data_IF_895495580157
#
_entry.id   IF_895495580157
#
_cell.length_a   1.000
_cell.length_b   1.000
_cell.length_c   1.000
_cell.angle_alpha   90.00
_cell.angle_beta   90.00
_cell.angle_gamma   90.00
#
_symmetry.space_group_name_H-M   'P 1'
#
loop_
_entity.id
_entity.type
_entity.pdbx_description
1 polymer ?
#
# COMPACT_ATOMS: atom_id res chain seq x y z
N UNK A 1 -40.16 -26.65 47.16
CA UNK A 1 -39.21 -27.43 46.79
C UNK A 1 -38.62 -27.44 45.17
N UNK A 2 -37.34 -26.95 45.48
CA UNK A 2 -37.27 -27.17 44.20
C UNK A 2 -37.16 -25.99 42.66
N UNK A 3 -36.80 -25.03 42.39
CA UNK A 3 -35.26 -24.69 42.07
C UNK A 3 -35.74 -24.51 40.35
N UNK A 4 -35.92 -23.36 39.29
CA UNK A 4 -34.57 -23.49 38.30
C UNK A 4 -34.65 -21.79 37.80
N UNK A 5 -33.99 -20.76 38.15
CA UNK A 5 -33.41 -19.63 37.27
C UNK A 5 -33.66 -20.14 35.79
N UNK A 6 -34.89 -19.11 35.29
CA UNK A 6 -34.92 -19.02 33.36
C UNK A 6 -33.77 -17.41 33.66
N UNK A 7 -32.76 -17.75 32.92
CA UNK A 7 -31.98 -16.89 31.96
C UNK A 7 -32.40 -16.32 30.90
N UNK A 8 -32.96 -15.42 30.23
CA UNK A 8 -33.72 -14.97 29.27
C UNK A 8 -32.25 -14.18 28.29
N UNK A 9 -31.72 -15.03 27.25
CA UNK A 9 -30.79 -14.39 26.54
C UNK A 9 -31.64 -13.77 24.68
N UNK A 10 -31.26 -12.51 24.86
CA UNK A 10 -31.87 -12.24 23.55
C UNK A 10 -31.13 -12.09 22.43
N UNK A 11 -32.06 -12.74 21.93
CA UNK A 11 -31.82 -13.52 20.14
C UNK A 11 -31.71 -12.76 18.90
N UNK A 12 -30.02 -12.03 18.63
CA UNK A 12 -29.75 -11.49 17.60
C UNK A 12 -29.54 -12.43 16.26
N UNK A 13 -30.66 -11.68 15.45
CA UNK A 13 -30.76 -12.30 14.07
C UNK A 13 -30.01 -12.17 13.11
N UNK A 14 -28.87 -13.29 12.99
CA UNK A 14 -27.77 -13.24 12.17
C UNK A 14 -28.52 -13.84 10.57
N UNK A 15 -29.28 -12.85 9.87
CA UNK A 15 -29.25 -13.71 8.76
C UNK A 15 -28.80 -11.94 7.69
N UNK A 16 -27.68 -12.42 7.17
CA UNK A 16 -26.74 -11.63 6.12
C UNK A 16 -25.71 -12.26 6.46
N UNK A 17 -25.11 -13.61 5.31
CA UNK A 17 -23.92 -13.72 4.35
C UNK A 17 -24.04 -14.83 3.92
N UNK A 18 -24.63 -15.04 2.83
CA UNK A 18 -24.10 -16.30 1.98
C UNK A 18 -24.67 -15.86 0.78
N UNK A 19 -23.10 -15.63 0.28
CA UNK A 19 -22.79 -15.29 -1.11
C UNK A 19 -21.43 -14.81 -1.16
N UNK A 20 -20.69 -15.38 -2.06
CA UNK A 20 -19.35 -14.82 -2.17
C UNK A 20 -18.13 -17.07 -1.91
N UNK A 21 -18.23 -17.64 -2.84
CA UNK A 21 -17.34 -18.37 -2.42
C UNK A 21 -17.49 -19.71 -3.68
N UNK A 22 -18.14 -19.06 -4.90
CA UNK A 22 -17.32 -19.81 -6.74
C UNK A 22 -17.25 -18.38 -7.42
N UNK A 23 -16.35 -18.60 -8.36
CA UNK A 23 -15.14 -17.58 -9.05
C UNK A 23 -14.08 -16.93 -8.37
N UNK A 24 -12.96 -17.72 -8.47
CA UNK A 24 -11.72 -17.68 -8.48
C UNK A 24 -10.93 -18.77 -9.22
N UNK A 25 -11.00 -19.61 -10.52
CA UNK A 25 -10.30 -20.64 -10.81
C UNK A 25 -10.82 -20.49 -12.29
N UNK A 26 -9.73 -19.52 -13.33
CA UNK A 26 -9.64 -19.69 -14.61
C UNK A 26 -9.13 -18.35 -15.30
N UNK A 27 -7.44 -18.65 -14.96
CA UNK A 27 -6.66 -17.79 -15.64
C UNK A 27 -5.11 -17.92 -15.70
N UNK A 28 -4.78 -18.81 -16.06
CA UNK A 28 -3.66 -19.16 -16.56
C UNK A 28 -3.37 -20.12 -17.91
N UNK A 29 -4.04 -19.99 -19.09
CA UNK A 29 -2.76 -19.96 -20.01
C UNK A 29 -3.73 -19.99 -21.46
N UNK A 30 -2.68 -18.85 -22.11
CA UNK A 30 -2.56 -18.50 -23.60
C UNK A 30 -2.15 -17.25 -23.45
N UNK A 31 -0.84 -17.55 -23.72
CA UNK A 31 0.72 -16.30 -24.33
C UNK A 31 -0.49 -17.11 -26.05
N UNK A 32 0.05 -15.31 -26.92
CA UNK A 32 0.15 -15.61 -28.05
C UNK A 32 -1.28 -15.39 -29.15
N UNK A 33 -1.69 -13.65 -28.83
CA UNK A 33 -2.39 -13.10 -30.67
C UNK A 33 -2.71 -11.83 -30.02
N UNK A 34 -2.54 -10.63 -30.68
CA UNK A 34 -2.67 -9.26 -30.41
C UNK A 34 -4.30 -9.17 -30.64
N UNK A 35 -4.69 -8.33 -29.63
CA UNK A 35 -6.24 -7.98 -30.16
C UNK A 35 -6.64 -7.04 -31.02
N UNK A 36 -7.14 -6.92 -32.38
CA UNK A 36 -7.85 -5.98 -32.90
C UNK A 36 -8.54 -5.42 -32.19
N UNK A 37 -9.37 -4.11 -32.31
CA UNK A 37 -10.18 -3.30 -31.59
C UNK A 37 -11.46 -3.65 -32.19
N UNK A 38 -12.55 -3.85 -30.94
CA UNK A 38 -14.18 -3.81 -31.36
C UNK A 38 -14.33 -3.14 -29.77
N UNK A 39 -15.16 -1.99 -29.44
CA UNK A 39 -15.87 -1.53 -28.50
C UNK A 39 -17.21 -2.41 -28.14
N UNK A 40 -17.58 -1.77 -26.65
CA UNK A 40 -18.73 -1.56 -25.85
C UNK A 40 -19.67 -2.59 -25.80
N UNK A 41 -19.60 -3.35 -24.84
CA UNK A 41 -21.28 -2.81 -23.98
C UNK A 41 -21.82 -3.59 -22.37
N UNK A 42 -21.71 -2.90 -21.56
CA UNK A 42 -22.83 -2.71 -20.38
C UNK A 42 -22.55 -4.20 -19.54
N UNK A 43 -21.37 -3.72 -18.25
CA UNK A 43 -21.08 -4.27 -17.10
C UNK A 43 -20.45 -3.26 -16.37
N UNK A 44 -20.73 -2.52 -15.35
CA UNK A 44 -20.16 -1.62 -14.24
C UNK A 44 -20.34 -0.19 -14.26
N UNK A 45 -22.16 -0.19 -13.67
CA UNK A 45 -22.40 1.05 -13.08
C UNK A 45 -21.89 1.84 -11.73
N UNK A 46 -21.20 1.04 -11.04
CA UNK A 46 -20.51 1.11 -9.86
C UNK A 46 -19.14 2.41 -9.68
N UNK A 47 -18.66 2.77 -8.59
CA UNK A 47 -17.65 3.78 -8.38
C UNK A 47 -16.53 2.75 -8.75
N UNK A 48 -15.44 3.84 -9.79
CA UNK A 48 -14.25 3.40 -9.90
C UNK A 48 -13.35 3.19 -9.19
N UNK A 49 -12.42 2.36 -8.39
CA UNK A 49 -11.80 2.33 -7.17
C UNK A 49 -10.22 2.41 -7.70
N UNK A 50 -9.25 3.52 -7.07
CA UNK A 50 -7.89 3.21 -8.06
C UNK A 50 -7.07 3.94 -6.52
N UNK A 51 -5.56 2.85 -6.50
CA UNK A 51 -4.74 3.15 -5.49
C UNK A 51 -3.11 3.42 -5.99
N UNK A 52 -2.71 2.33 -6.22
CA UNK A 52 -1.27 2.18 -6.45
C UNK A 52 -1.06 2.54 -8.10
N UNK A 53 0.30 3.20 -8.27
CA UNK A 53 0.37 3.28 -9.88
C UNK A 53 0.74 1.71 -10.17
N UNK A 54 0.96 0.30 -9.64
CA UNK A 54 1.08 -0.90 -10.54
C UNK A 54 -0.41 -1.45 -10.57
N UNK A 55 -1.77 -0.90 -10.19
CA UNK A 55 -2.42 -1.80 -9.95
C UNK A 55 -3.47 -1.46 -11.42
N UNK A 56 -3.35 -2.31 -12.25
CA UNK A 56 -4.15 -2.34 -13.71
C UNK A 56 -5.68 -2.97 -13.91
N UNK A 57 -6.74 -1.64 -13.86
CA UNK A 57 -6.61 -0.78 -14.82
C UNK A 57 -6.73 0.48 -14.67
N UNK A 58 -6.53 0.77 -13.34
CA UNK A 58 -6.68 2.54 -12.72
C UNK A 58 -5.69 2.87 -12.43
N UNK A 59 -4.76 2.34 -12.36
CA UNK A 59 -3.24 2.63 -11.36
C UNK A 59 -3.03 4.18 -12.17
N UNK A 60 -2.60 4.45 -13.32
CA UNK A 60 -2.75 5.71 -14.08
C UNK A 60 -3.49 7.06 -13.19
N UNK A 61 -4.34 6.85 -12.52
CA UNK A 61 -5.18 7.98 -12.46
C UNK A 61 -4.44 8.11 -10.80
N UNK A 62 -3.57 7.48 -10.46
CA UNK A 62 -2.47 8.08 -9.03
C UNK A 62 -1.67 8.82 -9.15
N UNK A 63 -1.71 9.91 -8.58
CA UNK A 63 -0.09 10.60 -8.61
C UNK A 63 1.20 10.60 -8.82
N UNK A 64 1.04 9.01 -8.32
CA UNK A 64 2.24 8.31 -8.33
C UNK A 64 2.65 7.92 -9.66
N UNK A 65 2.19 7.90 -10.39
CA UNK A 65 2.44 7.18 -11.87
C UNK A 65 2.90 8.14 -12.78
N UNK A 66 4.25 7.55 -13.04
CA UNK A 66 5.39 7.49 -14.24
C UNK A 66 5.02 8.83 -15.36
N UNK A 67 4.52 9.60 -15.00
CA UNK A 67 4.00 10.24 -16.65
C UNK A 67 4.36 11.99 -16.77
N UNK A 68 5.52 12.23 -17.46
CA UNK A 68 6.40 13.57 -17.52
C UNK A 68 5.79 14.40 -18.15
N UNK A 69 5.27 15.78 -17.57
CA UNK A 69 4.48 16.42 -17.38
C UNK A 69 5.64 17.90 -17.27
N UNK A 70 5.11 19.11 -18.19
CA UNK A 70 5.14 20.11 -18.40
C UNK A 70 4.34 21.65 -17.78
N UNK A 71 4.33 22.31 -16.75
CA UNK A 71 3.81 23.53 -16.60
C UNK A 71 3.72 24.63 -18.00
N UNK A 72 2.67 24.88 -18.14
CA UNK A 72 3.00 26.34 -19.09
C UNK A 72 3.46 27.48 -18.88
N UNK A 73 3.18 27.43 -17.67
CA UNK A 73 4.10 29.28 -17.47
C UNK A 73 5.55 28.71 -17.22
N UNK A 74 6.06 27.32 -17.14
CA UNK A 74 7.37 27.60 -17.09
C UNK A 74 7.94 26.15 -17.79
N UNK A 75 7.70 26.34 -19.38
CA UNK A 75 8.31 25.37 -19.88
C UNK A 75 9.65 24.65 -19.44
N UNK A 76 10.48 25.38 -18.82
CA UNK A 76 11.90 24.81 -18.37
C UNK A 76 11.62 23.79 -17.95
N UNK A 77 10.92 23.65 -16.83
CA UNK A 77 10.64 22.80 -15.96
C UNK A 77 10.04 21.33 -16.15
N UNK A 78 10.14 19.62 -16.15
CA UNK A 78 10.05 18.86 -16.49
C UNK A 78 9.24 18.17 -15.27
N UNK A 79 8.40 17.94 -14.84
CA UNK A 79 7.92 16.68 -13.49
C UNK A 79 8.05 15.65 -14.24
N UNK A 80 8.71 14.63 -13.45
CA UNK A 80 8.57 13.62 -13.57
C UNK A 80 7.04 12.72 -13.37
N UNK A 81 6.46 12.71 -12.25
CA UNK A 81 5.09 12.71 -12.04
C UNK A 81 4.23 14.09 -11.18
N UNK A 82 3.03 13.66 -11.01
CA UNK A 82 2.06 14.96 -10.44
C UNK A 82 2.41 15.17 -9.33
N UNK A 83 3.22 14.20 -8.46
CA UNK A 83 3.80 14.45 -6.96
C UNK A 83 4.95 15.52 -6.97
N UNK A 84 5.59 15.67 -7.90
CA UNK A 84 7.07 16.26 -7.69
C UNK A 84 6.13 17.49 -8.19
N UNK A 85 5.30 18.13 -9.01
CA UNK A 85 4.60 18.83 -8.97
C UNK A 85 4.07 19.53 -8.24
N UNK A 86 3.10 18.48 -7.52
CA UNK A 86 2.95 19.17 -5.97
C UNK A 86 3.29 19.57 -4.63
N UNK A 87 4.88 18.61 -4.36
CA UNK A 87 5.29 19.06 -3.68
C UNK A 87 6.51 20.11 -4.24
N UNK A 88 6.90 20.70 -5.22
CA UNK A 88 7.76 21.95 -5.91
C UNK A 88 6.85 23.40 -5.58
N UNK A 89 4.99 23.07 -5.89
CA UNK A 89 4.45 24.41 -5.84
C UNK A 89 4.04 24.15 -4.15
N UNK A 90 4.00 23.13 -3.79
CA UNK A 90 4.25 23.42 -1.72
C UNK A 90 5.41 24.51 -1.72
N UNK A 91 6.35 23.82 -1.86
CA UNK A 91 7.56 24.34 -1.38
C UNK A 91 7.55 25.87 -1.77
N UNK A 92 7.28 26.48 -3.37
CA UNK A 92 6.63 27.37 -3.72
C UNK A 92 5.67 28.67 -2.83
N UNK A 93 4.76 27.65 -2.84
CA UNK A 93 3.62 28.58 -1.37
C UNK A 93 3.98 29.27 0.05
N UNK A 94 5.44 28.26 0.70
CA UNK A 94 5.93 28.97 1.42
C UNK A 94 7.58 29.34 1.25
N UNK A 95 7.82 29.94 -0.04
CA UNK A 95 9.07 30.46 -0.03
C UNK A 95 10.38 29.62 -0.01
N UNK A 96 10.11 28.28 0.24
CA UNK A 96 11.18 27.71 0.19
C UNK A 96 11.72 27.26 -0.50
N UNK A 97 12.50 28.17 -1.57
CA UNK A 97 13.42 27.82 -2.82
C UNK A 97 14.60 26.32 -2.19
N UNK A 98 14.83 26.73 -1.25
CA UNK A 98 15.85 25.47 -1.83
C UNK A 98 15.46 24.01 -1.52
N UNK A 99 14.59 23.25 -0.78
CA UNK A 99 13.45 22.32 -0.78
C UNK A 99 13.05 22.13 -2.53
N UNK A 100 12.61 23.16 -2.99
CA UNK A 100 12.40 23.39 -4.36
C UNK A 100 13.20 23.02 -5.55
N UNK A 101 14.41 23.49 -5.05
CA UNK A 101 15.62 22.77 -5.81
C UNK A 101 16.12 21.27 -5.68
N UNK A 102 16.14 21.08 -4.41
CA UNK A 102 16.07 19.26 -4.25
C UNK A 102 15.33 18.71 -4.72
N UNK A 103 13.69 19.15 -4.89
CA UNK A 103 12.55 18.36 -5.17
C UNK A 103 12.98 18.26 -7.05
N UNK A 104 13.37 19.52 -7.51
CA UNK A 104 13.67 19.53 -9.08
C UNK A 104 15.23 18.93 -9.55
N UNK A 105 15.80 18.45 -8.43
CA UNK A 105 17.05 18.08 -8.54
C UNK A 105 17.02 16.85 -8.28
N UNK A 106 15.83 15.85 -7.76
CA UNK A 106 15.50 14.75 -7.40
C UNK A 106 14.98 14.08 -8.63
N UNK A 107 14.39 14.34 -9.98
CA UNK A 107 13.94 13.99 -11.24
C UNK A 107 13.74 12.44 -11.28
N UNK A 108 14.52 11.58 -10.67
CA UNK A 108 14.80 10.27 -10.69
C UNK A 108 14.55 9.50 -9.38
N UNK A 109 14.49 10.30 -8.49
CA UNK A 109 13.74 9.85 -6.96
C UNK A 109 12.41 9.49 -6.90
N UNK A 110 12.31 8.46 -6.49
CA UNK A 110 11.08 7.58 -6.13
C UNK A 110 9.86 8.97 -5.56
N UNK A 111 8.63 8.09 -6.17
CA UNK A 111 7.42 9.63 -5.27
C UNK A 111 7.58 9.57 -4.04
N UNK A 112 8.00 8.60 -3.31
CA UNK A 112 8.39 8.60 -1.51
C UNK A 112 8.94 9.70 -1.19
N UNK A 113 10.01 9.86 -2.16
CA UNK A 113 11.23 10.50 -1.60
C UNK A 113 11.06 12.05 -1.71
N UNK A 114 10.42 12.04 -2.47
CA UNK A 114 9.72 13.44 -2.47
C UNK A 114 8.64 14.15 -2.29
N UNK A 115 8.17 13.14 -1.59
CA UNK A 115 6.39 12.95 -0.51
C UNK A 115 7.70 13.45 0.58
N UNK A 116 8.84 12.63 0.81
CA UNK A 116 9.45 12.98 2.00
C UNK A 116 10.45 14.65 2.23
N UNK A 117 10.72 14.87 1.08
CA UNK A 117 11.38 16.50 1.25
C UNK A 117 10.31 17.71 1.43
N UNK A 118 8.68 17.32 0.92
CA UNK A 118 7.81 18.28 0.90
C UNK A 118 7.18 18.35 2.53
N UNK A 119 7.93 17.37 3.27
CA UNK A 119 7.27 17.51 4.87
C UNK A 119 8.64 17.88 5.58
N UNK A 120 9.52 18.28 4.82
CA UNK A 120 10.59 18.92 5.54
C UNK A 120 10.65 20.70 5.04
N UNK A 121 9.31 21.25 4.46
CA UNK A 121 9.58 22.33 3.75
C UNK A 121 9.55 23.42 5.23
N UNK A 122 10.26 24.08 5.28
CA UNK A 122 10.26 25.60 6.51
C UNK A 122 9.12 26.47 5.87
N UNK A 123 8.31 27.00 7.17
CA UNK A 123 7.34 28.26 7.19
C UNK A 123 6.08 27.00 7.15
N UNK A 124 5.82 25.91 7.30
CA UNK A 124 4.90 25.44 6.77
C UNK A 124 3.90 25.88 8.02
N UNK A 125 2.40 26.06 7.32
CA UNK A 125 1.35 26.54 8.24
C UNK A 125 0.19 26.22 7.48
N UNK A 126 -0.32 24.88 7.89
CA UNK A 126 -1.48 24.02 7.81
C UNK A 126 -2.95 24.35 7.45
N UNK A 127 -3.02 26.21 7.72
CA UNK A 127 -4.10 26.91 7.61
C UNK A 127 -4.27 26.78 5.71
N UNK A 128 -2.96 27.51 5.63
CA UNK A 128 -2.84 27.90 4.67
C UNK A 128 -2.65 26.73 3.05
N UNK A 129 -2.34 25.56 3.88
CA UNK A 129 -2.28 24.53 2.62
C UNK A 129 -3.41 23.63 2.80
N UNK A 130 -4.28 23.72 3.59
CA UNK A 130 -5.76 23.19 3.62
C UNK A 130 -6.45 24.64 2.34
N UNK A 131 -6.32 25.32 2.67
CA UNK A 131 -7.27 26.57 1.65
C UNK A 131 -6.36 26.29 0.03
N UNK A 132 -5.52 26.25 -0.47
CA UNK A 132 -4.46 26.25 -1.70
C UNK A 132 -4.22 24.33 -1.98
N UNK A 133 -4.19 23.56 -1.17
CA UNK A 133 -3.89 22.30 -1.89
C UNK A 133 -4.65 21.86 -3.33
N UNK A 134 -6.09 22.21 -2.87
CA UNK A 134 -6.94 21.48 -3.54
C UNK A 134 -6.73 22.34 -4.87
N UNK A 135 -6.23 23.21 -5.35
CA UNK A 135 -6.36 23.95 -6.40
C UNK A 135 -4.86 23.58 -7.18
N UNK A 136 -3.80 23.49 -6.62
CA UNK A 136 -2.71 22.83 -6.76
C UNK A 136 -2.50 21.10 -7.58
N UNK A 137 -3.64 20.45 -7.00
CA UNK A 137 -3.47 19.15 -7.02
C UNK A 137 -4.16 18.88 -8.34
N UNK A 138 -5.32 20.09 -8.27
CA UNK A 138 -6.01 20.18 -9.58
C UNK A 138 -5.62 20.63 -10.82
N UNK A 139 -4.43 21.62 -10.85
CA UNK A 139 -3.73 21.86 -11.47
C UNK A 139 -3.08 21.27 -12.47
N UNK A 140 -2.14 20.17 -11.10
CA UNK A 140 -0.93 19.35 -11.57
C UNK A 140 -1.60 18.13 -12.37
N UNK A 141 -2.79 17.57 -11.84
CA UNK A 141 -3.76 16.84 -12.68
C UNK A 141 -4.10 17.08 -14.17
N UNK A 142 -4.80 18.21 -14.12
CA UNK A 142 -4.75 19.43 -15.24
C UNK A 142 -3.79 18.65 -16.44
N UNK A 143 -2.77 19.01 -16.01
CA UNK A 143 -1.36 19.22 -16.74
C UNK A 143 -0.91 17.55 -17.33
N UNK A 144 -1.06 16.75 -16.09
CA UNK A 144 -0.91 15.23 -16.34
C UNK A 144 -1.89 14.85 -17.49
N UNK A 145 -2.91 15.17 -17.80
CA UNK A 145 -3.81 14.51 -18.73
C UNK A 145 -4.02 15.49 -20.59
N UNK A 146 -3.44 16.89 -19.80
CA UNK A 146 -3.29 17.86 -20.93
C UNK A 146 -1.68 17.76 -21.75
N UNK A 147 -0.95 17.91 -21.22
CA UNK A 147 0.73 18.29 -21.12
C UNK A 147 1.56 17.18 -21.09
N UNK A 148 1.17 16.48 -21.47
CA UNK A 148 2.65 15.01 -21.58
C UNK A 148 3.59 15.31 -22.91
N UNK A 149 4.91 14.79 -22.12
CA UNK A 149 6.02 14.88 -22.48
C UNK A 149 5.65 13.39 -23.70
N UNK A 150 5.72 13.17 -24.88
CA UNK A 150 5.32 12.43 -26.21
C UNK A 150 6.22 11.28 -25.97
N UNK A 151 6.50 10.52 -24.71
CA UNK A 151 7.43 9.44 -25.00
C UNK A 151 6.06 7.88 -24.04
N UNK A 152 4.75 8.58 -24.41
CA UNK A 152 3.96 7.88 -24.40
C UNK A 152 2.69 7.47 -24.73
N UNK A 153 2.44 6.31 -25.76
CA UNK A 153 1.64 5.91 -26.57
C UNK A 153 -0.04 6.46 -25.97
N UNK A 154 -0.26 6.54 -24.58
CA UNK A 154 -1.78 6.16 -24.48
C UNK A 154 -2.00 7.51 -23.70
N UNK A 155 -3.29 8.41 -24.31
CA UNK A 155 -3.59 9.35 -23.55
C UNK A 155 -4.70 9.33 -22.25
N UNK A 156 -4.23 9.61 -21.29
CA UNK A 156 -4.42 9.76 -20.18
C UNK A 156 -5.77 10.80 -20.10
N UNK A 157 -5.96 11.58 -20.93
CA UNK A 157 -7.07 12.58 -20.81
C UNK A 157 -8.34 11.94 -21.58
N UNK A 158 -7.97 11.18 -22.81
CA UNK A 158 -8.83 10.40 -23.32
C UNK A 158 -9.20 9.36 -22.66
N UNK A 159 -8.72 8.82 -21.74
CA UNK A 159 -8.81 7.44 -20.82
C UNK A 159 -9.97 7.93 -19.66
N UNK A 160 -9.14 9.20 -19.10
CA UNK A 160 -10.64 10.03 -17.86
C UNK A 160 -11.89 10.03 -18.87
N UNK A 161 -11.99 10.79 -20.21
CA UNK A 161 -13.26 10.96 -20.31
C UNK A 161 -13.82 9.34 -20.70
N UNK A 162 -12.94 8.24 -21.27
CA UNK A 162 -14.40 6.70 -21.22
C UNK A 162 -14.50 6.43 -19.67
N UNK A 163 -13.81 7.08 -18.56
CA UNK A 163 -14.83 6.63 -17.24
C UNK A 163 -16.51 7.13 -17.15
N UNK A 164 -16.39 7.88 -18.64
CA UNK A 164 -17.69 8.36 -18.08
C UNK A 164 -18.63 9.15 -17.05
N UNK A 165 -19.43 8.87 -16.49
CA UNK A 165 -19.70 10.31 -15.18
C UNK A 165 -19.97 9.10 -13.87
N UNK A 166 -18.91 7.85 -14.14
CA UNK A 166 -18.83 7.34 -12.58
C UNK A 166 -17.91 8.15 -11.63
N UNK A 167 -17.94 7.92 -10.55
CA UNK A 167 -17.41 8.59 -9.33
C UNK A 167 -16.02 7.93 -9.05
N UNK A 168 -15.04 8.50 -8.81
CA UNK A 168 -13.52 8.32 -9.39
C UNK A 168 -13.52 8.66 -7.51
N UNK A 169 -12.75 7.15 -7.03
CA UNK A 169 -12.77 6.66 -5.76
C UNK A 169 -11.19 6.48 -5.22
N UNK A 170 -10.49 7.52 -4.68
CA UNK A 170 -9.17 6.91 -4.53
C UNK A 170 -8.89 6.05 -3.20
N UNK A 171 -9.01 4.98 -2.95
CA UNK A 171 -8.91 3.70 -2.43
C UNK A 171 -7.52 3.40 -1.39
N UNK A 172 -7.05 4.73 -0.85
CA UNK A 172 -5.75 4.23 -0.51
C UNK A 172 -6.03 4.20 1.21
N UNK A 173 -6.28 3.03 1.54
CA UNK A 173 -6.40 2.48 3.71
C UNK A 173 -5.39 3.55 4.39
N UNK A 174 -4.71 4.10 3.81
CA UNK A 174 -3.53 4.88 4.79
C UNK A 174 -4.13 6.68 4.89
N UNK A 175 -4.43 6.97 4.14
CA UNK A 175 -4.50 8.61 3.47
C UNK A 175 -6.48 8.75 3.52
N UNK A 176 -6.91 9.49 4.60
CA UNK A 176 -8.38 9.95 4.66
C UNK A 176 -8.32 11.45 4.49
N UNK A 177 -7.41 12.25 3.54
CA UNK A 177 -7.65 13.05 2.77
C UNK A 177 -7.44 13.53 1.32
N UNK A 178 -6.51 12.82 1.06
CA UNK A 178 -6.44 13.01 -0.77
C UNK A 178 -7.57 11.37 -0.50
N UNK A 179 -7.73 10.25 -0.23
CA UNK A 179 -8.24 9.14 -0.36
C UNK A 179 -9.43 8.82 0.52
N UNK A 180 -10.46 7.93 0.79
CA UNK A 180 -11.27 7.62 1.49
C UNK A 180 -10.86 6.77 3.11
N UNK A 181 -9.62 6.61 3.61
CA UNK A 181 -9.10 5.15 4.12
C UNK A 181 -9.34 4.17 4.17
N UNK A 182 -9.70 3.37 3.04
CA UNK A 182 -10.46 1.91 2.76
C UNK A 182 -9.80 1.46 1.60
N UNK A 183 -9.35 0.25 1.39
CA UNK A 183 -9.00 -0.55 0.57
C UNK A 183 -10.58 -0.59 -0.43
N UNK A 184 -10.38 -0.81 -1.87
CA UNK A 184 -11.71 -0.64 -2.57
C UNK A 184 -12.60 -1.72 -2.07
N UNK A 185 -11.88 -2.45 -1.89
CA UNK A 185 -12.72 -4.18 -1.38
C UNK A 185 -14.09 -3.18 0.10
N UNK A 186 -13.59 -2.73 0.99
CA UNK A 186 -13.86 -2.11 2.12
C UNK A 186 -14.83 -0.87 2.04
N UNK A 187 -14.48 -0.20 1.02
CA UNK A 187 -14.77 0.86 0.42
C UNK A 187 -16.38 1.15 0.71
N UNK A 188 -16.40 1.09 -0.21
CA UNK A 188 -18.85 0.58 -0.13
C UNK A 188 -19.05 0.41 0.97
N UNK A 189 -18.80 -0.74 1.75
CA UNK A 189 -19.47 -1.06 2.87
C UNK A 189 -19.28 0.05 4.02
N UNK A 190 -18.13 1.03 4.30
CA UNK A 190 -17.67 1.93 4.59
C UNK A 190 -17.87 3.31 4.36
N UNK A 191 -19.28 4.24 3.79
CA UNK A 191 -19.66 5.01 2.79
C UNK A 191 -19.54 6.44 4.11
N UNK A 192 -20.12 6.03 5.07
CA UNK A 192 -19.78 7.18 6.11
C UNK A 192 -19.13 7.57 6.84
N UNK A 193 -17.78 6.45 6.62
CA UNK A 193 -16.82 6.91 7.47
C UNK A 193 -15.44 7.22 6.40
N UNK A 194 -16.05 7.37 5.08
CA UNK A 194 -14.55 8.00 3.93
C UNK A 194 -14.22 9.32 4.91
N UNK A 195 -12.75 9.33 4.01
CA UNK A 195 -12.40 10.35 3.83
C UNK A 195 -13.01 11.11 2.95
N UNK A 196 -12.07 12.53 2.76
CA UNK A 196 -12.74 13.68 1.71
C UNK A 196 -12.53 13.15 0.71
N UNK A 197 -11.65 12.31 -0.32
CA UNK A 197 -11.38 11.58 -1.49
C UNK A 197 -11.38 13.46 -2.35
N UNK A 198 -10.49 14.07 -1.83
CA UNK A 198 -10.00 15.28 -2.36
C UNK A 198 -9.14 15.15 -4.23
N UNK A 199 -8.67 13.77 -4.50
CA UNK A 199 -8.14 13.43 -5.33
C UNK A 199 -8.76 13.44 -5.89
N UNK A 200 -10.06 12.13 -6.05
CA UNK A 200 -11.53 11.81 -6.87
C UNK A 200 -12.00 13.19 -7.17
N UNK A 201 -12.28 13.84 -6.70
CA UNK A 201 -12.83 15.17 -6.52
C UNK A 201 -12.37 16.22 -7.72
N UNK A 202 -10.76 15.96 -7.67
CA UNK A 202 -10.06 16.72 -8.13
C UNK A 202 -9.88 16.32 -10.02
N UNK A 203 -9.80 15.17 -9.96
CA UNK A 203 -10.11 14.18 -11.12
C UNK A 203 -11.68 14.30 -12.24
N UNK A 204 -12.47 14.61 -11.29
CA UNK A 204 -13.77 14.10 -11.85
C UNK A 204 -13.95 16.12 -12.32
N UNK A 205 -13.42 16.93 -11.51
CA UNK A 205 -13.42 18.29 -12.07
C UNK A 205 -12.51 18.77 -13.06
N UNK A 206 -11.50 17.63 -13.31
CA UNK A 206 -10.66 18.05 -14.26
C UNK A 206 -10.77 17.45 -15.85
N UNK A 207 -11.82 16.16 -15.21
CA UNK A 207 -12.37 15.65 -16.44
C UNK A 207 -13.98 16.48 -17.06
N UNK A 208 -14.53 17.08 -16.00
CA UNK A 208 -15.74 18.38 -16.61
C UNK A 208 -14.38 19.31 -17.43
N UNK A 209 -14.16 19.65 -17.26
CA UNK A 209 -13.31 20.72 -17.69
C UNK A 209 -12.33 20.69 -19.14
N UNK A 210 -12.47 19.19 -19.35
CA UNK A 210 -11.64 18.26 -20.49
C UNK A 210 -13.16 18.37 -21.51
N UNK A 211 -13.82 18.20 -21.15
CA UNK A 211 -15.38 18.06 -21.87
C UNK A 211 -15.83 19.55 -22.40
N UNK A 212 -15.79 20.77 -20.87
CA UNK A 212 -15.84 21.86 -21.95
C UNK A 212 -14.90 22.31 -23.08
N UNK A 213 -13.56 22.09 -22.44
CA UNK A 213 -12.85 22.24 -23.61
C UNK A 213 -12.75 21.68 -25.31
N UNK A 214 -12.95 20.43 -25.02
CA UNK A 214 -13.36 19.60 -26.48
C UNK A 214 -14.75 19.76 -26.91
N UNK A 215 -16.03 20.52 -26.13
CA UNK A 215 -16.93 21.29 -27.16
C UNK A 215 -16.55 22.71 -27.60
N UNK A 216 -15.74 23.14 -27.13
CA UNK A 216 -15.19 24.49 -27.18
C UNK A 216 -14.48 24.71 -29.05
N UNK A 217 -13.12 23.53 -29.28
CA UNK A 217 -12.54 23.19 -29.95
C UNK A 217 -12.97 22.81 -30.85
N UNK A 218 -14.62 21.67 -30.92
CA UNK A 218 -15.15 21.02 -31.77
C UNK A 218 -16.14 22.26 -33.02
N UNK A 219 -16.19 23.37 -31.83
CA UNK A 219 -16.77 24.83 -32.00
C UNK A 219 -16.26 25.44 -32.88
N UNK A 220 -14.59 25.55 -32.63
CA UNK A 220 -13.66 25.75 -33.48
C UNK A 220 -13.21 25.72 -34.81
N UNK A 221 -12.89 24.38 -34.38
CA UNK A 221 -12.97 23.20 -35.93
C UNK A 221 -14.20 23.82 -37.18
N UNK A 222 -15.92 23.45 -36.12
CA UNK A 222 -16.60 24.03 -37.44
C UNK A 222 -16.53 25.76 -37.92
N UNK A 223 -15.73 26.39 -37.20
CA UNK A 223 -15.67 27.50 -37.70
C UNK A 223 -14.66 28.11 -38.30
N UNK A 224 -13.49 26.84 -38.13
CA UNK A 224 -12.30 27.56 -38.71
C UNK A 224 -12.33 26.27 -40.08
N UNK A 225 -13.45 25.20 -40.34
CA UNK A 225 -13.69 24.65 -41.87
C UNK A 225 -14.38 25.28 -42.62
N UNK A 226 -14.76 26.21 -41.76
CA UNK A 226 -16.31 27.61 -42.93
C UNK A 226 -14.72 28.39 -43.81
N UNK A 227 -14.03 29.19 -42.62
CA UNK A 227 -12.56 30.25 -43.30
C UNK A 227 -11.98 29.51 -43.94
N UNK A 228 -11.13 28.34 -43.91
CA UNK A 228 -10.35 27.40 -44.54
C UNK A 228 -11.09 27.00 -45.97
N UNK A 229 -12.29 27.08 -46.38
CA UNK A 229 -12.54 26.93 -47.81
C UNK A 229 -12.34 28.60 -48.70
N UNK A 230 -12.85 29.87 -47.50
CA UNK A 230 -12.30 30.76 -47.94
C UNK A 230 -11.06 31.42 -48.31
N UNK A 231 -9.95 30.86 -47.57
CA UNK A 231 -8.97 30.87 -47.72
C UNK A 231 -8.09 30.29 -48.52
N UNK A 232 -8.10 28.93 -48.95
CA UNK A 232 -7.97 28.26 -50.20
C UNK A 232 -7.73 29.05 -51.86
N UNK A 233 -8.51 30.00 -51.52
CA UNK A 233 -8.81 30.71 -52.72
C UNK A 233 -7.47 31.48 -53.01
N UNK A 234 -6.42 31.57 -52.10
CA UNK A 234 -5.64 33.12 -51.98
C UNK A 234 -4.22 32.83 -51.84
N UNK A 235 -3.41 31.76 -51.51
CA UNK A 235 -2.44 31.36 -50.68
C UNK A 235 -1.87 30.13 -51.94
N UNK A 236 -1.69 30.76 -52.94
CA UNK A 236 -1.09 29.22 -54.15
C UNK A 236 0.13 29.86 -54.35
N UNK A 237 0.89 31.22 -54.07
CA UNK A 237 2.06 31.66 -54.81
C UNK A 237 3.14 31.79 -53.06
N UNK A 238 4.41 31.24 -53.48
CA UNK A 238 5.74 31.80 -52.36
C UNK A 238 5.71 31.18 -51.37
N UNK A 239 6.48 29.71 -52.06
CA UNK A 239 7.99 29.50 -50.80
C UNK A 239 9.13 28.15 -51.24
N UNK A 240 10.24 28.99 -51.74
CA UNK A 240 10.98 27.76 -52.00
C UNK A 240 12.18 28.20 -52.59
N UNK A 241 13.45 27.80 -51.53
CA UNK A 241 14.99 28.16 -52.02
C UNK A 241 15.29 28.95 -50.86
N UNK A 242 16.12 28.63 -49.75
CA UNK A 242 17.96 28.65 -50.02
C UNK A 242 18.23 28.01 -48.79
N UNK A 243 18.85 26.73 -48.15
CA UNK A 243 20.53 26.44 -48.77
C UNK A 243 21.48 27.91 -47.96
N UNK A 244 22.44 27.03 -47.12
CA UNK A 244 23.32 26.00 -46.99
C UNK A 244 24.19 26.37 -46.14
N UNK A 245 25.45 25.37 -45.88
CA UNK A 245 26.61 25.40 -45.29
C UNK A 245 27.51 26.14 -43.91
N UNK A 246 28.88 26.03 -43.32
CA UNK A 246 29.16 25.51 -43.24
C UNK A 246 30.23 25.40 -41.99
N UNK A 247 30.75 24.77 -41.16
CA UNK A 247 32.55 24.85 -41.07
C UNK A 247 33.65 25.07 -39.68
N UNK A 248 34.47 24.41 -39.83
CA UNK A 248 35.31 24.16 -38.35
C UNK A 248 35.80 25.70 -37.41
N UNK A 249 36.64 25.06 -36.38
CA UNK A 249 37.98 25.35 -36.08
C UNK A 249 37.58 26.09 -34.50
N UNK A 250 38.57 25.85 -33.19
CA UNK A 250 39.52 25.78 -32.95
C UNK A 250 39.77 25.50 -31.58
N UNK A 251 41.18 24.85 -30.89
CA UNK A 251 42.26 24.35 -29.78
C UNK A 251 41.58 25.86 -28.75
N UNK A 252 42.09 25.68 -27.66
CA UNK A 252 43.31 26.41 -26.48
C UNK A 252 43.15 26.13 -25.31
N UNK A 253 43.79 25.49 -24.60
CA UNK A 253 43.97 25.42 -23.10
C UNK A 253 43.46 26.61 -22.00
N UNK A 254 43.36 26.07 -20.61
CA UNK A 254 44.17 26.49 -19.78
C UNK A 254 43.81 25.47 -18.34
N UNK A 255 44.91 26.11 -17.14
CA UNK A 255 45.59 25.26 -16.71
C UNK A 255 44.90 25.26 -14.82
N UNK A 256 45.00 24.09 -13.82
CA UNK A 256 44.70 24.42 -13.07
C UNK A 256 45.54 24.67 -11.91
N UNK A 257 44.94 25.58 -10.56
CA UNK A 257 45.93 25.66 -9.66
C UNK A 257 45.69 24.19 -8.69
N UNK A 258 46.79 24.01 -7.75
CA UNK A 258 46.49 23.21 -6.54
C UNK A 258 46.41 24.44 -4.92
N UNK A 259 46.40 24.06 -4.09
CA UNK A 259 46.31 24.71 -2.93
C UNK A 259 46.97 23.84 -1.87
N UNK A 260 47.71 24.25 -1.34
CA UNK A 260 48.56 23.36 0.15
C UNK A 260 47.87 23.93 1.02
N UNK A 261 47.95 22.21 1.96
CA UNK A 261 47.00 22.15 3.50
C UNK A 261 48.73 22.32 4.85
N UNK A 262 48.46 23.44 4.98
CA UNK A 262 49.08 23.79 6.72
C UNK A 262 48.46 22.88 8.25
N UNK A 263 49.37 22.13 8.30
CA UNK A 263 48.86 21.53 10.10
C UNK A 263 49.24 23.03 10.84
N UNK A 264 48.07 22.90 12.02
CA UNK A 264 48.88 23.29 13.34
C UNK A 264 48.91 22.42 14.83
N UNK A 265 50.12 21.86 14.97
CA UNK A 265 50.26 21.55 15.72
C UNK A 265 51.03 22.37 17.26
N UNK A 266 50.14 22.83 17.70
CA UNK A 266 50.18 23.41 18.83
C UNK A 266 50.17 22.97 20.64
N UNK A 267 50.86 22.47 20.69
CA UNK A 267 51.36 21.47 22.46
C UNK A 267 50.66 23.00 23.45
N UNK A 268 50.09 23.09 24.05
CA UNK A 268 49.71 23.46 25.09
C UNK A 268 50.41 23.80 26.50
N UNK A 269 51.09 24.30 26.88
CA UNK A 269 52.11 24.16 28.03
C UNK A 269 50.78 24.55 29.20
N UNK A 270 50.83 23.43 30.12
CA UNK A 270 50.52 23.57 31.38
C UNK A 270 51.22 24.51 32.06
N UNK A 271 50.38 25.59 33.10
CA UNK A 271 51.10 25.91 34.11
C UNK A 271 50.84 25.27 35.67
N UNK A 272 51.98 24.98 35.62
CA UNK A 272 52.27 24.16 37.01
C UNK A 272 52.16 25.47 38.66
N UNK A 273 51.39 25.33 39.26
CA UNK A 273 51.16 26.06 40.70
C UNK A 273 50.11 25.62 41.17
N UNK A 274 50.48 24.52 42.13
CA UNK A 274 49.15 24.27 42.94
C UNK A 274 49.58 24.73 44.56
N UNK A 275 48.70 25.50 44.89
CA UNK A 275 48.56 26.13 45.71
C UNK A 275 47.53 24.91 46.62
N UNK A 276 47.93 24.24 47.80
CA UNK A 276 47.15 23.59 48.36
C UNK A 276 46.43 23.95 49.29
N UNK A 277 45.09 24.11 48.45
CA UNK A 277 43.80 24.57 49.48
C UNK A 277 43.37 23.88 49.60
N UNK A 278 42.89 23.76 50.98
CA UNK A 278 42.28 23.23 51.78
C UNK A 278 40.82 22.82 51.06
N UNK A 279 40.60 21.36 50.24
CA UNK A 279 39.52 21.66 49.50
C UNK A 279 38.14 21.38 50.58
N UNK A 280 37.19 21.33 50.72
CA UNK A 280 35.68 20.77 51.10
C UNK A 280 35.31 19.11 50.91
N UNK A 281 34.77 18.52 51.76
CA UNK A 281 34.56 17.17 51.52
C UNK A 281 33.48 16.83 51.17
N UNK A 282 32.85 16.46 50.04
CA UNK A 282 31.44 16.42 49.83
C UNK A 282 30.53 15.14 49.54
N UNK A 283 31.81 14.46 50.07
CA UNK A 283 31.42 12.76 49.77
C UNK A 283 29.95 12.43 50.23
N UNK A 284 29.84 12.90 51.33
CA UNK A 284 28.52 12.75 52.03
C UNK A 284 27.36 13.13 51.57
N UNK A 285 27.37 14.42 51.00
CA UNK A 285 26.12 14.82 50.37
C UNK A 285 26.48 14.55 48.48
N UNK A 286 26.91 14.38 48.43
CA UNK A 286 27.18 13.33 46.97
C UNK A 286 26.26 11.93 47.46
N UNK A 287 26.42 11.20 48.22
CA UNK A 287 25.67 9.99 48.26
C UNK A 287 24.43 10.49 49.10
N UNK A 288 24.06 10.80 49.66
CA UNK A 288 22.74 11.29 50.06
C UNK A 288 21.95 11.93 49.08
N UNK A 289 22.68 12.59 48.11
CA UNK A 289 21.53 12.83 46.99
C UNK A 289 21.65 11.82 45.84
N UNK A 290 22.36 11.06 45.85
CA UNK A 290 22.08 9.82 45.07
C UNK A 290 20.96 8.61 45.92
N UNK A 291 21.07 8.76 46.61
CA UNK A 291 20.05 8.31 47.78
C UNK A 291 18.84 8.75 47.56
N UNK A 292 18.69 9.98 47.98
CA UNK A 292 17.50 11.06 47.43
C UNK A 292 16.61 10.88 46.00
N UNK A 293 17.44 11.08 45.17
CA UNK A 293 17.41 11.05 43.48
C UNK A 293 17.23 9.37 43.40
N UNK A 294 17.36 9.04 43.50
CA UNK A 294 17.35 7.36 43.08
C UNK A 294 18.14 6.70 41.97
N UNK A 295 19.27 7.69 42.10
CA UNK A 295 20.19 7.16 41.02
C UNK A 295 21.66 7.23 41.73
N UNK A 296 22.53 6.10 40.79
CA UNK A 296 24.07 6.22 40.97
C UNK A 296 24.59 7.23 41.06
N UNK A 297 25.95 7.62 42.54
CA UNK A 297 26.34 8.97 42.19
C UNK A 297 27.46 9.50 41.03
N UNK A 298 27.60 8.75 40.33
CA UNK A 298 28.32 9.09 39.30
C UNK A 298 27.00 9.81 37.95
N UNK A 299 25.90 9.77 38.59
CA UNK A 299 24.56 10.85 37.96
C UNK A 299 24.02 12.32 38.65
N UNK A 300 25.04 12.62 39.81
CA UNK A 300 25.10 13.43 40.46
C UNK A 300 25.64 14.64 39.94
N UNK A 301 25.94 15.66 40.05
CA UNK A 301 26.30 16.72 39.65
C UNK A 301 26.30 17.95 41.13
N UNK A 302 27.46 18.21 41.43
CA UNK A 302 27.19 19.45 42.77
C UNK A 302 27.75 20.86 41.93
N UNK A 303 27.22 21.90 42.54
CA UNK A 303 27.97 22.94 41.57
C UNK A 303 29.30 23.24 42.49
N UNK A 304 30.36 23.86 41.90
CA UNK A 304 31.65 24.02 42.71
C UNK A 304 31.58 25.44 42.85
N UNK A 305 30.73 26.46 42.56
CA UNK A 305 30.79 27.56 43.11
C UNK A 305 29.69 27.69 44.32
N UNK A 306 29.12 26.87 44.32
CA UNK A 306 28.47 26.98 46.18
C UNK A 306 29.02 25.60 46.93
N UNK A 307 30.01 25.54 46.77
CA UNK A 307 30.76 24.49 48.04
C UNK A 307 30.54 24.59 49.54
N UNK A 308 30.01 25.78 49.69
CA UNK A 308 29.93 25.91 51.31
C UNK A 308 28.72 25.54 51.50
N UNK A 309 27.62 26.51 50.59
CA UNK A 309 26.24 25.70 51.00
C UNK A 309 25.82 24.82 50.71
N UNK A 310 26.52 23.85 49.95
CA UNK A 310 25.71 22.39 49.79
C UNK A 310 26.79 21.76 51.11
N UNK A 311 28.11 21.71 51.01
CA UNK A 311 28.78 21.23 53.06
C UNK A 311 27.97 21.33 53.98
N UNK A 312 27.24 22.04 54.26
CA UNK A 312 26.43 22.86 55.13
C UNK A 312 25.07 21.60 55.16
N UNK A 313 24.68 21.37 54.34
CA UNK A 313 23.28 20.46 53.98
C UNK A 313 23.77 18.91 54.83
N UNK A 314 23.57 18.52 56.01
CA UNK A 314 23.94 17.18 56.64
C UNK A 314 22.43 16.15 56.42
N UNK A 315 20.96 16.82 56.36
CA UNK A 315 20.17 16.28 56.21
C UNK A 315 19.72 16.03 55.02
N UNK A 316 18.69 14.62 54.55
CA UNK A 316 18.00 14.31 53.04
C UNK A 316 16.92 15.69 53.21
N UNK A 317 16.39 16.26 53.70
CA UNK A 317 15.27 17.80 53.49
C UNK A 317 16.12 18.52 52.85
N UNK A 318 17.55 18.72 53.64
CA UNK A 318 18.36 20.14 52.75
C UNK A 318 18.94 19.93 51.41
N UNK A 319 19.03 18.61 51.20
CA UNK A 319 19.55 17.91 49.55
C UNK A 319 18.42 18.27 48.98
N UNK A 320 17.03 17.89 49.74
CA UNK A 320 15.87 17.96 48.49
C UNK A 320 15.56 19.21 48.16
N UNK A 321 16.12 20.62 49.49
CA UNK A 321 15.79 22.13 48.87
C UNK A 321 16.93 22.39 48.07
N UNK A 322 18.20 21.75 48.16
CA UNK A 322 19.44 21.79 47.20
C UNK A 322 19.03 21.36 45.66
N UNK A 323 18.70 20.46 45.72
CA UNK A 323 17.84 20.04 44.22
C UNK A 323 16.94 21.04 43.93
N UNK A 324 16.28 21.30 44.77
CA UNK A 324 15.06 22.03 43.87
C UNK A 324 15.61 23.39 43.91
N UNK A 325 16.40 23.92 44.57
CA UNK A 325 17.39 25.48 44.29
C UNK A 325 17.94 24.82 43.09
N UNK A 326 19.05 24.13 42.50
CA UNK A 326 19.38 24.02 41.21
C UNK A 326 20.75 23.72 41.21
N UNK A 327 20.95 23.43 43.06
CA UNK A 327 22.51 23.25 43.02
C UNK A 327 23.19 21.65 43.28
N UNK A 328 21.99 21.31 43.27
CA UNK A 328 22.47 19.98 42.61
C UNK A 328 21.86 18.65 41.99
N UNK A 329 22.26 18.68 40.52
CA UNK A 329 21.41 18.33 39.37
C UNK A 329 21.63 17.04 39.59
N UNK A 330 20.20 15.77 38.62
CA UNK A 330 21.01 14.98 37.98
C UNK A 330 20.74 15.50 36.81
N UNK A 331 22.44 14.40 35.84
CA UNK A 331 23.21 14.28 35.36
C UNK A 331 22.19 13.43 33.92
N UNK A 332 21.47 13.83 32.55
CA UNK A 332 21.16 12.92 32.28
C UNK A 332 22.03 11.74 31.68
N UNK A 333 21.16 10.90 31.61
CA UNK A 333 21.59 9.34 30.89
C UNK A 333 22.41 9.28 29.33
N UNK A 334 23.85 8.91 29.54
CA UNK A 334 24.73 9.06 28.39
C UNK A 334 23.42 8.24 27.18
N UNK A 335 23.50 9.01 26.11
CA UNK A 335 22.55 8.45 25.23
C UNK A 335 23.19 7.00 24.60
N UNK A 336 22.73 5.69 24.44
CA UNK A 336 23.26 5.01 23.74
C UNK A 336 22.20 4.66 22.61
N UNK A 337 22.62 5.04 20.81
CA UNK A 337 21.89 5.32 20.47
C UNK A 337 21.45 3.95 19.86
N UNK A 338 20.54 3.20 19.68
CA UNK A 338 20.16 2.34 18.97
C UNK A 338 19.61 2.29 17.03
N UNK A 339 20.13 3.63 16.43
CA UNK A 339 19.88 3.81 15.30
C UNK A 339 20.53 2.48 14.02
N UNK A 340 21.93 2.62 14.62
CA UNK A 340 22.61 1.69 13.95
C UNK A 340 22.33 0.29 13.74
N UNK A 341 21.66 -0.27 14.85
CA UNK A 341 21.22 -1.93 15.05
C UNK A 341 20.03 -1.55 14.66
N UNK A 342 19.19 -0.84 14.27
CA UNK A 342 17.46 -0.95 14.13
C UNK A 342 17.89 -0.69 12.42
N UNK A 343 18.81 0.00 11.40
CA UNK A 343 18.79 -0.05 10.38
C UNK A 343 19.58 -1.52 10.27
N UNK A 344 20.90 -2.11 10.57
CA UNK A 344 20.89 -3.53 10.54
C UNK A 344 19.82 -4.59 10.23
N UNK A 345 19.19 -3.99 11.59
CA UNK A 345 18.01 -5.19 10.91
C UNK A 345 17.06 -5.03 10.14
N UNK A 346 16.80 -3.39 9.96
CA UNK A 346 15.67 -3.50 8.37
C UNK A 346 16.85 -4.40 7.21
N UNK A 347 17.93 -3.85 7.14
CA UNK A 347 18.81 -4.65 5.92
C UNK A 347 18.65 -6.50 6.71
N UNK A 348 18.82 -6.91 7.70
CA UNK A 348 18.91 -8.04 7.32
C UNK A 348 17.36 -9.09 7.42
N UNK A 349 16.36 -7.81 7.23
CA UNK A 349 14.85 -8.59 7.01
C UNK A 349 15.07 -8.43 5.82
N UNK A 350 15.47 -7.47 4.94
CA UNK A 350 15.45 -7.35 3.36
C UNK A 350 16.33 -8.93 2.64
N UNK A 351 17.24 -9.36 3.99
CA UNK A 351 18.10 -10.64 3.33
C UNK A 351 19.56 -10.14 3.25
N UNK A 352 20.13 -8.85 3.76
CA UNK A 352 21.57 -8.61 3.67
C UNK A 352 22.10 -9.40 4.91
N UNK A 353 23.25 -9.70 4.71
CA UNK A 353 24.31 -9.92 6.11
C UNK A 353 23.98 -11.25 6.63
N UNK A 354 23.30 -12.31 5.66
CA UNK A 354 22.82 -14.14 5.84
C UNK A 354 23.63 -14.74 4.99
N UNK A 355 24.61 -14.40 4.49
CA UNK A 355 25.68 -15.52 3.48
C UNK A 355 26.39 -16.24 4.33
N UNK A 356 26.81 -17.27 3.33
CA UNK A 356 27.40 -18.35 4.18
C UNK A 356 28.61 -17.83 5.35
N UNK A 357 29.44 -16.71 5.01
CA UNK A 357 30.47 -16.37 5.37
C UNK A 357 30.35 -15.33 6.71
N UNK A 358 28.58 -15.19 7.14
CA UNK A 358 28.39 -14.42 8.39
C UNK A 358 27.51 -16.00 8.96
N UNK A 359 27.82 -17.03 8.78
CA UNK A 359 26.78 -18.05 9.93
C UNK A 359 28.38 -18.73 10.71
N UNK A 360 27.67 -18.61 11.56
CA UNK A 360 28.81 -19.40 13.02
C UNK A 360 28.40 -20.50 13.46
N UNK A 361 27.36 -21.15 12.79
CA UNK A 361 26.64 -22.14 13.63
C UNK A 361 25.65 -23.00 12.41
N UNK A 362 25.49 -24.66 13.03
CA UNK A 362 25.14 -25.29 12.19
C UNK A 362 23.26 -25.30 11.64
N UNK A 363 22.65 -25.25 10.54
CA UNK A 363 21.41 -24.91 10.03
C UNK A 363 20.17 -25.42 11.61
N UNK A 364 20.33 -26.81 11.63
CA UNK A 364 19.51 -26.65 12.81
C UNK A 364 19.58 -25.86 14.49
N UNK A 365 20.88 -25.66 14.56
CA UNK A 365 21.25 -24.37 15.78
C UNK A 365 20.54 -23.45 15.73
N UNK A 366 20.30 -22.82 14.11
CA UNK A 366 20.06 -21.52 13.74
C UNK A 366 18.07 -22.03 13.48
N UNK A 367 18.02 -22.84 13.14
CA UNK A 367 16.47 -22.97 12.29
C UNK A 367 16.33 -24.32 12.89
N UNK A 368 15.81 -24.94 14.27
CA UNK A 368 15.69 -26.26 14.49
C UNK A 368 14.32 -26.87 13.52
N UNK A 369 14.68 -28.42 13.36
CA UNK A 369 14.25 -28.90 12.31
C UNK A 369 12.85 -29.54 12.79
N UNK A 370 12.58 -29.76 14.44
CA UNK A 370 11.34 -30.01 14.47
C UNK A 370 10.99 -28.71 15.08
N UNK A 371 11.09 -27.55 15.14
CA UNK A 371 9.98 -26.08 15.11
C UNK A 371 9.86 -26.10 13.79
N UNK A 372 10.34 -26.15 12.46
CA UNK A 372 9.87 -26.47 10.92
C UNK A 372 8.55 -27.22 10.80
N UNK A 373 8.62 -29.05 11.95
CA UNK A 373 7.83 -29.95 11.48
C UNK A 373 6.44 -29.48 12.03
N UNK A 374 6.71 -29.01 13.83
CA UNK A 374 5.77 -28.87 14.32
C UNK A 374 5.06 -27.22 13.46
N UNK A 375 5.74 -26.53 13.19
CA UNK A 375 4.65 -25.40 12.48
C UNK A 375 4.30 -25.67 11.27
N UNK A 376 4.28 -26.75 10.44
CA UNK A 376 3.98 -26.49 9.07
C UNK A 376 2.64 -28.23 9.63
N UNK A 377 2.79 -28.66 10.64
CA UNK A 377 2.22 -29.76 11.21
C UNK A 377 0.58 -28.68 11.79
N UNK A 378 1.17 -27.88 12.03
CA UNK A 378 -0.12 -27.27 13.11
C UNK A 378 -0.65 -26.09 12.00
N UNK A 379 -0.34 -25.91 10.92
CA UNK A 379 -0.72 -24.84 9.56
C UNK A 379 -1.71 -26.16 8.83
N UNK A 380 -1.28 -27.09 8.53
CA UNK A 380 -1.99 -28.15 8.02
C UNK A 380 -3.10 -28.44 8.80
N UNK A 381 -2.93 -29.20 10.17
CA UNK A 381 -4.15 -29.71 10.95
C UNK A 381 -4.99 -28.42 11.43
N UNK A 382 -4.93 -27.10 11.18
CA UNK A 382 -5.79 -26.02 11.88
C UNK A 382 -6.50 -25.35 9.99
N UNK A 383 -5.85 -25.60 9.22
CA UNK A 383 -6.55 -25.76 7.71
C UNK A 383 -8.06 -26.72 7.63
N UNK A 384 -7.43 -28.05 7.82
CA UNK A 384 -8.33 -29.13 8.07
C UNK A 384 -9.18 -28.70 9.20
N UNK A 385 -9.21 -29.07 10.38
CA UNK A 385 -10.06 -28.30 11.00
C UNK A 385 -11.17 -27.27 10.47
N UNK A 386 -10.72 -25.82 10.26
CA UNK A 386 -11.60 -24.75 9.88
C UNK A 386 -12.41 -25.28 8.58
N UNK A 387 -11.70 -26.32 7.34
CA UNK A 387 -12.72 -26.74 6.16
C UNK A 387 -13.64 -27.67 7.13
N UNK A 388 -12.99 -28.57 7.86
CA UNK A 388 -14.76 -29.48 8.31
C UNK A 388 -15.97 -28.59 8.97
N UNK A 389 -15.68 -27.39 10.07
CA UNK A 389 -16.35 -26.70 10.26
C UNK A 389 -16.97 -25.50 9.24
N UNK A 390 -16.40 -25.63 8.36
CA UNK A 390 -17.34 -24.77 7.22
C UNK A 390 -17.59 -25.63 6.11
N UNK A 391 -18.09 -26.89 6.57
CA UNK A 391 -18.49 -27.86 5.57
C UNK A 391 -18.16 -28.05 4.08
N UNK A 392 -16.69 -27.80 4.33
CA UNK A 392 -16.07 -27.77 2.90
C UNK A 392 -15.54 -29.05 2.33
N UNK A 393 -15.77 -29.97 3.34
CA UNK A 393 -14.79 -31.18 3.43
C UNK A 393 -15.79 -32.20 4.56
N UNK A 394 -16.07 -33.31 4.22
CA UNK A 394 -16.43 -34.59 5.05
C UNK A 394 -15.81 -34.43 6.24
N UNK A 395 -16.14 -35.80 7.45
CA UNK A 395 -15.48 -35.87 8.15
C UNK A 395 -14.91 -37.41 7.75
N UNK A 396 -14.82 -38.22 6.77
CA UNK A 396 -14.32 -39.15 6.42
C UNK A 396 -13.01 -38.54 5.62
N UNK A 397 -13.32 -37.83 4.39
CA UNK A 397 -12.19 -37.25 3.61
C UNK A 397 -11.05 -36.11 5.02
N UNK A 398 -12.01 -35.43 5.57
CA UNK A 398 -11.00 -34.92 6.99
C UNK A 398 -9.94 -35.87 8.01
N UNK A 399 -10.24 -36.98 7.87
CA UNK A 399 -9.66 -38.32 8.73
C UNK A 399 -8.54 -38.47 7.99
N UNK A 400 -8.52 -38.70 6.90
CA UNK A 400 -7.65 -39.47 5.72
C UNK A 400 -6.95 -38.43 5.56
N UNK A 401 -7.40 -37.09 5.47
CA UNK A 401 -6.05 -36.06 5.27
C UNK A 401 -5.25 -35.83 6.19
N UNK A 402 -6.00 -35.99 7.50
CA UNK A 402 -5.49 -35.46 8.62
C UNK A 402 -4.12 -36.78 9.20
N UNK A 403 -3.84 -37.58 8.58
CA UNK A 403 -3.06 -39.03 8.65
C UNK A 403 -2.20 -38.67 7.20
N UNK A 404 -2.32 -38.27 6.52
CA UNK A 404 -1.46 -37.92 5.36
C UNK A 404 -1.01 -37.14 5.90
N UNK A 405 -1.51 -36.08 6.22
CA UNK A 405 -0.34 -34.95 6.82
C UNK A 405 0.52 -35.30 7.98
N UNK A 406 0.16 -36.13 8.29
CA UNK A 406 0.78 -36.84 9.90
C UNK A 406 2.09 -37.58 9.05
N UNK A 407 1.95 -38.45 7.94
CA UNK A 407 2.39 -39.08 6.90
C UNK A 407 3.55 -38.18 6.00
N UNK A 408 4.05 -36.79 6.09
CA UNK A 408 4.10 -36.12 5.36
C UNK A 408 3.81 -36.16 4.23
N UNK A 409 3.12 -36.36 3.52
CA UNK A 409 2.56 -36.47 1.94
C UNK A 409 2.68 -34.89 1.23
N UNK A 410 2.20 -34.14 2.58
CA UNK A 410 1.94 -32.27 1.94
C UNK A 410 2.80 -31.56 2.43
N UNK A 411 4.17 -31.14 1.83
CA UNK A 411 4.67 -29.96 1.96
C UNK A 411 4.57 -29.01 2.87
N UNK A 412 3.25 -28.17 2.15
CA UNK A 412 2.70 -26.85 2.75
C UNK A 412 1.17 -26.82 2.68
N UNK A 413 0.93 -25.70 2.77
CA UNK A 413 -0.33 -25.45 2.90
C UNK A 413 -1.16 -25.36 1.06
N UNK A 414 -0.15 -25.29 0.45
CA UNK A 414 -0.28 -25.03 -0.79
C UNK A 414 -1.20 -26.28 -1.54
N UNK A 415 -0.03 -27.58 -1.06
CA UNK A 415 -0.47 -28.54 -1.90
C UNK A 415 -1.40 -29.74 -1.16
N UNK A 416 -1.97 -29.47 0.07
CA UNK A 416 -3.13 -29.21 0.76
C UNK A 416 -4.18 -29.38 0.03
N UNK A 417 -4.17 -27.77 -0.20
CA UNK A 417 -5.39 -27.33 -0.98
C UNK A 417 -5.55 -28.04 -2.14
N UNK A 418 -4.89 -28.08 -3.21
CA UNK A 418 -4.57 -28.65 -4.45
C UNK A 418 -4.97 -30.01 -4.44
N UNK A 419 -4.61 -30.92 -3.29
CA UNK A 419 -5.32 -32.29 -3.35
C UNK A 419 -6.59 -32.06 -2.42
N UNK A 420 -6.91 -31.37 -2.44
CA UNK A 420 -8.34 -31.55 -1.55
C UNK A 420 -9.44 -30.70 -2.71
N UNK A 421 -9.07 -29.42 -3.39
CA UNK A 421 -9.62 -29.31 -5.02
C UNK A 421 -9.62 -30.75 -5.91
N UNK A 422 -8.70 -31.53 -5.98
CA UNK A 422 -8.57 -32.46 -6.46
C UNK A 422 -9.54 -33.66 -6.44
N UNK A 423 -9.29 -34.35 -5.03
CA UNK A 423 -10.28 -35.44 -4.44
C UNK A 423 -11.90 -34.79 -3.97
N UNK A 424 -11.99 -33.42 -4.28
CA UNK A 424 -12.98 -33.03 -4.19
C UNK A 424 -13.97 -33.28 -5.95
N UNK A 425 -13.32 -32.87 -7.04
CA UNK A 425 -13.70 -33.16 -8.31
C UNK A 425 -13.58 -34.07 -8.39
N UNK A 426 -13.26 -35.17 -8.26
CA UNK A 426 -12.94 -36.87 -8.06
C UNK A 426 -14.73 -37.16 -7.99
N UNK A 427 -14.48 -36.82 -6.40
CA UNK A 427 -16.13 -37.52 -5.74
C UNK A 427 -17.25 -36.67 -6.78
N UNK A 428 -17.17 -35.40 -6.91
CA UNK A 428 -18.26 -34.90 -7.85
C UNK A 428 -18.52 -35.28 -9.14
N UNK A 429 -17.51 -36.02 -9.78
CA UNK A 429 -17.30 -36.76 -11.14
C UNK A 429 -18.30 -37.38 -10.69
N UNK A 430 -17.95 -38.97 -9.41
CA UNK A 430 -18.16 -39.59 -9.22
C UNK A 430 -19.82 -39.97 -8.88
N UNK A 431 -20.11 -38.34 -8.13
CA UNK A 431 -21.50 -38.82 -7.89
C UNK A 431 -22.38 -38.30 -8.57
N UNK A 432 -22.21 -37.77 -9.96
CA UNK A 432 -22.77 -37.45 -11.30
C UNK A 432 -22.58 -38.81 -12.22
N UNK A 433 -21.94 -39.40 -12.67
CA UNK A 433 -22.18 -40.63 -12.76
C UNK A 433 -23.00 -41.67 -12.16
N UNK A 434 -23.20 -41.58 -10.57
CA UNK A 434 -23.62 -42.29 -10.10
C UNK A 434 -25.26 -41.82 -10.24
N UNK A 435 -25.34 -41.23 -9.89
CA UNK A 435 -27.05 -39.65 -10.16
C UNK A 435 -27.28 -40.33 -11.85
N UNK A 436 -26.45 -40.20 -12.72
CA UNK A 436 -27.21 -40.53 -14.18
C UNK A 436 -27.54 -42.08 -14.08
N UNK A 437 -26.85 -43.08 -13.52
CA UNK A 437 -26.70 -44.66 -13.80
C UNK A 437 -28.01 -44.71 -12.42
N UNK A 438 -27.89 -44.32 -11.83
CA UNK A 438 -29.57 -44.72 -10.93
C UNK A 438 -30.50 -43.85 -11.52
N UNK A 439 -30.55 -42.48 -12.19
CA UNK A 439 -31.94 -41.85 -12.82
C UNK A 439 -32.47 -43.17 -14.33
N UNK A 440 -31.49 -43.66 -14.70
CA UNK A 440 -31.87 -44.81 -15.76
C UNK A 440 -32.47 -45.34 -15.60
N UNK A 441 -31.75 -46.21 -13.97
CA UNK A 441 -31.89 -47.02 -13.94
C UNK A 441 -33.82 -47.52 -13.01
N UNK A 442 -34.29 -46.32 -12.61
CA UNK A 442 -35.16 -45.83 -12.05
C UNK A 442 -36.21 -45.28 -13.30
N UNK A 443 -35.74 -44.97 -14.46
CA UNK A 443 -36.63 -44.66 -15.08
C UNK A 443 -37.02 -46.36 -16.26
N UNK A 444 -36.07 -47.07 -16.21
CA UNK A 444 -36.12 -48.43 -16.72
C UNK A 444 -37.17 -49.27 -15.72
N UNK A 445 -37.05 -49.12 -14.48
CA UNK A 445 -37.70 -49.71 -13.43
C UNK A 445 -39.29 -49.26 -13.73
N UNK A 446 -39.60 -47.71 -13.69
CA UNK A 446 -40.79 -47.23 -13.18
C UNK A 446 -41.37 -47.77 -15.06
N UNK A 447 -40.67 -47.52 -16.16
CA UNK A 447 -41.37 -47.97 -17.41
C UNK A 447 -41.52 -49.75 -17.72
N UNK A 448 -41.04 -50.40 -16.54
CA UNK A 448 -41.40 -51.92 -16.73
C UNK A 448 -42.73 -52.28 -15.70
N UNK A 449 -42.71 -51.01 -14.44
CA UNK A 449 -43.96 -50.97 -13.09
C UNK A 449 -44.95 -50.50 -14.14
N UNK A 450 -45.10 -49.50 -14.86
CA UNK A 450 -46.00 -49.02 -16.05
C UNK A 450 -47.06 -50.13 -16.88
N UNK A 451 -45.61 -50.78 -17.42
CA UNK A 451 -45.80 -52.09 -18.67
C UNK A 451 -46.75 -52.79 -17.89
N UNK A 452 -46.32 -53.42 -16.39
CA UNK A 452 -47.00 -54.72 -15.82
C UNK A 452 -48.30 -53.78 -15.07
N UNK A 453 -48.65 -52.77 -14.98
CA UNK A 453 -50.14 -51.96 -14.28
C UNK A 453 -51.24 -51.98 -15.98
N UNK A 454 -50.44 -51.44 -16.96
CA UNK A 454 -51.06 -51.89 -18.38
C UNK A 454 -51.51 -53.41 -18.67
N UNK A 455 -51.04 -53.90 -18.47
CA UNK A 455 -51.02 -55.78 -18.51
C UNK A 455 -52.24 -56.51 -17.44
N UNK A 456 -51.87 -55.85 -16.00
CA UNK A 456 -52.82 -55.96 -15.50
C UNK A 456 -54.21 -55.60 -15.34
N UNK A 457 -54.27 -54.08 -15.43
CA UNK A 457 -55.42 -53.50 -16.33
C UNK A 457 -56.14 -53.62 -17.14
N UNK A 458 -55.49 -54.07 -18.26
CA UNK A 458 -56.67 -55.24 -19.77
C UNK A 458 -56.44 -55.94 -19.33
N UNK A 459 -55.98 -56.98 -18.42
CA UNK A 459 -56.29 -58.55 -17.63
C UNK A 459 -58.01 -58.39 -16.85
N UNK A 460 -58.02 -57.21 -15.91
CA UNK A 460 -59.39 -56.88 -14.99
C UNK A 460 -60.46 -56.49 -16.29
N UNK A 461 -60.09 -55.60 -16.93
CA UNK A 461 -61.24 -55.15 -17.98
C UNK A 461 -61.62 -56.06 -18.84
N UNK A 462 -60.97 -57.06 -18.96
CA UNK A 462 -60.92 -58.16 -19.63
C UNK A 462 -62.57 -59.42 -19.28
N UNK A 463 -61.86 -59.35 -17.75
CA UNK A 463 -62.39 -60.13 -16.77
C UNK A 463 -63.96 -59.10 -16.43
N UNK A 464 -63.94 -58.17 -16.43
CA UNK A 464 -65.01 -57.32 -15.88
C UNK A 464 -66.03 -57.67 -17.53
N UNK A 465 -65.88 -57.50 -18.61
CA UNK A 465 -66.77 -57.88 -19.21
C UNK A 465 -66.99 -58.83 -20.02
N UNK A 466 -66.81 -60.30 -19.02
CA UNK A 466 -67.24 -61.37 -19.29
C UNK A 466 -68.16 -61.40 -18.16
N UNK A 467 -67.84 -60.91 -16.93
CA UNK A 467 -69.07 -60.65 -15.99
C UNK A 467 -69.97 -59.78 -16.35
N UNK A 468 -70.12 -59.00 -17.05
CA UNK A 468 -71.22 -58.36 -17.22
C UNK A 468 -72.07 -59.19 -18.55
N UNK A 469 -71.54 -59.98 -19.76
CA UNK A 469 -72.20 -60.83 -20.19
C UNK A 469 -73.06 -62.00 -19.40
N UNK A 470 -72.57 -62.08 -18.23
CA UNK A 470 -73.50 -63.50 -17.87
C UNK A 470 -74.76 -62.66 -16.49
#
# INVERSE_FOLDING_TARGET
MAQIFSTSTKRINSNKRKATFAELSKSSERAAAMPETSASSSADEGPIYFWRETEEPYGWMSQWYAYRMRDASDSTIVYPTAEHYMMYQKAKLFEDDKIADKILAGKDFHPRKIKELGREVAGFDESTWVAEREQIVKKGTWLKMTKPLRDKQVNLGELLLETGDRELVEASPFDRVWGVGFRAKDAENNRERWGLNLLGKALMAVRERLREDGGERKADEKGKRQTAEGERSFVSKLARQANTTCCLHSWKLFSKPSSPILNPTNHRQRPSTASAVKMVNLVSQKRLAADVLGCGERKIWLDPNEVNEISNANSRQSIRKLVADGLIIRKPVTMHSRARARELNLARRIGRHRGFGKRKGTADARMPEQILWMRRQRVLRRLLVKYRASGKIDKHLYHELYHAAKGNTFKHKRALVEHIHRAKAEKARERQLKEEMDAKRAKTKAARERKVERQTAKRNALMEGLEEEK
#
